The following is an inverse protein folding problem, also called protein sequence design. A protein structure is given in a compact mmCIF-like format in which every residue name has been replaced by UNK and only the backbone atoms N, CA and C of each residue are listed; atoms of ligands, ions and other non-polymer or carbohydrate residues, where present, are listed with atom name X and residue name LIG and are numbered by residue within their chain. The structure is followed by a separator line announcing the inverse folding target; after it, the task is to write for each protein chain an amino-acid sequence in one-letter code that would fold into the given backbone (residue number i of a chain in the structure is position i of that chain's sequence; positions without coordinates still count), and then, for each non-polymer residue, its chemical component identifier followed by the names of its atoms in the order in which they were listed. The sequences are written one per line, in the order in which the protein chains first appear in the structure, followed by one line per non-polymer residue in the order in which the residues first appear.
data_IF_909802905081
#
_entry.id   IF_909802905081
#
_cell.length_a   1.000
_cell.length_b   1.000
_cell.length_c   1.000
_cell.angle_alpha   90.00
_cell.angle_beta   90.00
_cell.angle_gamma   90.00
#
_symmetry.space_group_name_H-M   'P 1'
#
loop_
_entity.id
_entity.type
_entity.pdbx_description
1 polymer ?
#
# COMPACT_ATOMS: atom_id res chain seq x y z
N UNK A 1 28.04 6.57 9.19
CA UNK A 1 28.23 6.97 7.77
C UNK A 1 27.35 6.27 6.80
N UNK A 2 26.64 7.07 5.85
CA UNK A 2 25.44 6.29 4.99
C UNK A 2 26.49 5.39 4.14
N UNK A 3 25.97 3.84 4.33
CA UNK A 3 27.01 3.19 3.27
C UNK A 3 26.20 3.53 1.44
N UNK A 4 27.15 2.98 0.83
CA UNK A 4 26.54 3.22 -0.88
C UNK A 4 24.89 2.44 -0.80
N UNK A 5 23.98 2.68 -1.69
CA UNK A 5 22.89 1.71 -2.32
C UNK A 5 23.39 0.77 -2.50
N UNK A 6 22.79 -0.24 -1.55
CA UNK A 6 23.08 -1.81 -2.50
C UNK A 6 22.37 -1.68 -4.04
N UNK A 7 22.87 -2.74 -4.62
CA UNK A 7 22.62 -3.15 -6.34
C UNK A 7 21.35 -3.07 -5.91
N UNK A 8 20.58 -4.04 -5.39
CA UNK A 8 18.81 -4.36 -5.23
C UNK A 8 18.20 -3.06 -4.61
N UNK A 9 18.60 -2.73 -3.98
CA UNK A 9 18.06 -0.86 -3.57
C UNK A 9 18.14 0.02 -4.58
N UNK A 10 19.09 0.06 -5.65
CA UNK A 10 18.98 0.69 -6.56
C UNK A 10 18.11 0.34 -7.84
N UNK A 11 18.15 -0.88 -7.87
CA UNK A 11 17.43 -1.45 -9.15
C UNK A 11 15.63 -1.52 -8.73
N UNK A 12 15.26 -1.57 -7.80
CA UNK A 12 14.18 -1.45 -7.56
C UNK A 12 13.62 0.75 -6.98
N UNK A 13 14.50 0.99 -7.15
CA UNK A 13 14.26 2.94 -7.27
C UNK A 13 14.19 2.66 -8.59
N UNK A 14 15.32 2.24 -9.42
CA UNK A 14 15.17 2.70 -10.78
C UNK A 14 13.91 1.79 -11.35
N UNK A 15 12.95 0.71 -11.11
CA UNK A 15 11.79 0.26 -11.04
C UNK A 15 10.75 1.04 -10.91
N UNK A 16 10.83 1.63 -10.01
CA UNK A 16 9.62 2.35 -9.04
C UNK A 16 9.35 3.68 -10.44
N UNK A 17 11.12 4.39 -10.37
CA UNK A 17 10.90 5.25 -11.40
C UNK A 17 9.98 5.29 -12.51
N UNK A 18 10.28 4.25 -13.35
CA UNK A 18 10.18 4.10 -14.56
C UNK A 18 8.75 3.83 -15.08
N UNK A 19 8.17 3.13 -14.01
CA UNK A 19 6.58 3.01 -13.61
C UNK A 19 6.23 3.86 -13.30
N UNK A 20 6.16 5.03 -12.85
CA UNK A 20 5.90 6.40 -12.64
C UNK A 20 6.01 6.68 -13.84
N UNK A 21 6.78 6.92 -14.79
CA UNK A 21 7.37 7.63 -15.76
C UNK A 21 6.47 7.10 -16.88
N UNK A 22 6.09 5.80 -17.20
CA UNK A 22 5.43 4.95 -18.58
C UNK A 22 3.81 5.33 -17.95
N UNK A 23 3.75 5.27 -17.10
CA UNK A 23 2.02 5.63 -16.27
C UNK A 23 1.72 7.19 -16.66
N UNK A 24 2.68 8.42 -16.45
CA UNK A 24 2.67 9.77 -16.95
C UNK A 24 2.38 9.92 -18.52
N UNK A 25 4.12 9.48 -19.02
CA UNK A 25 3.38 9.28 -20.48
C UNK A 25 2.24 8.48 -21.55
N UNK A 26 1.59 7.46 -20.55
CA UNK A 26 0.59 6.69 -21.10
C UNK A 26 -0.46 8.12 -20.84
N UNK A 27 -0.68 8.57 -20.13
CA UNK A 27 -1.67 9.77 -19.64
C UNK A 27 -1.42 10.73 -20.76
N UNK A 28 -0.60 11.67 -20.76
CA UNK A 28 -0.09 12.51 -21.90
C UNK A 28 -0.55 12.26 -23.37
N UNK A 29 -0.46 10.92 -23.75
CA UNK A 29 -0.79 10.52 -24.98
C UNK A 29 -2.30 10.81 -25.44
N UNK A 30 -3.23 10.32 -24.16
CA UNK A 30 -4.61 10.34 -24.69
C UNK A 30 -5.53 11.45 -24.40
N UNK A 31 -4.80 12.64 -24.07
CA UNK A 31 -5.90 14.06 -23.81
C UNK A 31 -4.89 15.02 -23.41
N UNK A 32 -4.29 15.65 -24.53
CA UNK A 32 -3.43 17.19 -24.51
C UNK A 32 -4.17 17.93 -25.31
N UNK A 33 -5.20 18.83 -24.57
CA UNK A 33 -5.47 20.49 -24.83
C UNK A 33 -5.47 21.43 -23.36
N UNK A 34 -6.01 20.54 -22.71
CA UNK A 34 -5.67 21.64 -21.30
C UNK A 34 -5.17 19.95 -19.75
N UNK A 35 -4.45 20.24 -19.41
CA UNK A 35 -4.63 19.51 -18.41
C UNK A 35 -5.66 19.65 -17.11
N UNK A 36 -6.43 18.24 -16.66
CA UNK A 36 -7.43 18.31 -15.82
C UNK A 36 -9.00 18.82 -16.32
N UNK A 37 -9.44 18.84 -17.58
CA UNK A 37 -10.26 19.28 -18.24
C UNK A 37 -10.70 17.95 -19.12
N UNK A 38 -10.45 16.82 -19.09
CA UNK A 38 -11.06 15.29 -19.71
C UNK A 38 -11.30 14.52 -18.49
N UNK A 39 -12.44 14.12 -18.22
CA UNK A 39 -12.87 12.50 -17.64
C UNK A 39 -12.33 11.85 -18.30
N UNK A 40 -11.05 11.24 -17.93
CA UNK A 40 -10.33 10.15 -18.47
C UNK A 40 -10.88 9.05 -18.39
N UNK A 41 -12.11 9.03 -17.49
CA UNK A 41 -13.06 7.23 -16.96
C UNK A 41 -13.77 6.34 -18.19
N UNK A 42 -13.69 7.45 -19.27
CA UNK A 42 -13.87 6.97 -20.45
C UNK A 42 -12.99 6.16 -21.30
N UNK A 43 -11.83 6.55 -21.17
CA UNK A 43 -10.62 6.12 -22.06
C UNK A 43 -9.97 5.17 -21.11
N UNK A 44 -10.19 4.81 -19.99
CA UNK A 44 -9.64 3.99 -19.27
C UNK A 44 -10.04 2.89 -18.61
N UNK A 45 -11.33 3.07 -18.40
CA UNK A 45 -12.73 1.65 -18.60
C UNK A 45 -12.19 0.54 -19.98
N UNK A 46 -11.33 -0.10 -19.82
CA UNK A 46 -11.39 -1.64 -20.71
C UNK A 46 -12.18 -2.35 -19.43
N UNK A 47 -13.63 -2.47 -19.23
CA UNK A 47 -13.98 -3.75 -18.51
C UNK A 47 -13.13 -4.83 -19.53
N UNK A 48 -12.38 -5.99 -19.19
CA UNK A 48 -12.04 -6.42 -19.42
C UNK A 48 -12.93 -7.68 -18.53
N UNK A 49 -13.55 -8.05 -18.81
CA UNK A 49 -14.88 -9.31 -18.21
C UNK A 49 -14.27 -10.57 -18.14
N UNK A 50 -13.45 -10.32 -16.60
CA UNK A 50 -12.85 -11.23 -16.27
C UNK A 50 -13.87 -12.59 -15.14
N UNK A 51 -14.05 -13.57 -15.93
CA UNK A 51 -14.93 -14.44 -15.66
C UNK A 51 -15.13 -14.71 -14.19
N UNK A 52 -16.21 -15.41 -13.61
CA UNK A 52 -16.45 -15.70 -12.17
C UNK A 52 -15.46 -16.00 -11.21
N UNK A 53 -14.49 -16.34 -11.82
CA UNK A 53 -12.86 -16.45 -10.72
C UNK A 53 -11.67 -15.74 -10.15
N UNK A 54 -11.81 -14.60 -11.11
CA UNK A 54 -11.53 -13.50 -11.05
C UNK A 54 -11.31 -12.79 -9.61
N UNK A 55 -10.57 -13.18 -8.17
CA UNK A 55 -10.02 -12.99 -6.99
C UNK A 55 -9.17 -11.68 -7.02
N UNK A 56 -9.74 -10.90 -7.65
CA UNK A 56 -8.25 -9.57 -7.87
C UNK A 56 -8.94 -8.71 -7.93
N UNK A 57 -8.81 -6.85 -8.20
CA UNK A 57 -9.20 -5.60 -8.16
C UNK A 57 -9.77 -5.64 -10.26
N UNK A 58 -10.37 -4.69 -10.34
CA UNK A 58 -10.31 -4.24 -11.74
C UNK A 58 -9.30 -3.70 -12.32
N UNK A 59 -8.39 -4.50 -13.11
CA UNK A 59 -7.54 -3.95 -13.80
C UNK A 59 -7.74 -2.92 -15.43
N UNK A 60 -7.02 -1.80 -14.84
CA UNK A 60 -7.37 -0.46 -16.08
C UNK A 60 -6.14 -0.94 -16.88
N UNK A 61 -6.37 0.04 -18.03
CA UNK A 61 -4.97 0.26 -19.29
C UNK A 61 -4.34 0.49 -18.70
N UNK A 62 -4.02 1.19 -17.62
CA UNK A 62 -2.65 1.91 -17.20
C UNK A 62 -2.07 0.70 -16.10
N UNK A 63 -2.75 0.11 -15.39
CA UNK A 63 -1.99 -1.32 -14.87
C UNK A 63 -1.44 -1.86 -16.18
N UNK A 64 -1.94 -2.39 -17.07
CA UNK A 64 -1.30 -3.47 -17.91
C UNK A 64 0.09 -2.87 -18.52
N UNK A 65 0.21 -1.58 -18.80
CA UNK A 65 1.56 -0.35 -18.85
C UNK A 65 2.80 -0.73 -18.00
N UNK A 66 2.39 -0.70 -16.48
CA UNK A 66 2.94 -0.51 -15.51
C UNK A 66 3.40 -2.23 -15.06
N UNK A 67 2.61 -3.18 -15.77
CA UNK A 67 3.25 -4.58 -15.51
C UNK A 67 3.81 -5.19 -16.82
N UNK A 68 3.77 -4.36 -17.70
CA UNK A 68 4.74 -4.37 -18.85
C UNK A 68 6.25 -4.43 -18.73
N UNK A 69 6.39 -2.96 -18.18
CA UNK A 69 7.47 -2.31 -17.68
C UNK A 69 8.06 -3.23 -16.40
N UNK A 70 7.35 -4.11 -14.98
CA UNK A 70 8.04 -4.85 -14.77
C UNK A 70 8.55 -6.14 -14.91
N UNK A 71 7.96 -6.80 -15.75
CA UNK A 71 8.09 -7.83 -16.28
C UNK A 71 9.43 -7.45 -17.75
N UNK A 72 9.21 -6.61 -18.28
CA UNK A 72 10.27 -6.39 -19.27
C UNK A 72 11.90 -5.77 -18.08
N UNK A 73 11.67 -5.60 -17.33
CA UNK A 73 12.33 -5.18 -16.28
C UNK A 73 13.44 -6.17 -15.39
N UNK A 74 12.24 -7.07 -15.19
CA UNK A 74 12.88 -8.30 -14.73
C UNK A 74 13.33 -9.29 -15.50
N UNK A 75 12.96 -9.83 -16.70
CA UNK A 75 14.08 -9.84 -17.66
C UNK A 75 15.29 -9.27 -17.66
N UNK A 76 15.32 -7.69 -17.83
CA UNK A 76 16.41 -7.14 -18.18
C UNK A 76 17.50 -7.55 -16.87
N UNK A 77 17.03 -7.50 -15.27
CA UNK A 77 17.60 -7.95 -14.38
C UNK A 77 18.35 -9.59 -14.48
N UNK A 78 17.72 -10.23 -14.94
CA UNK A 78 18.37 -11.89 -15.30
C UNK A 78 19.44 -11.63 -16.02
N UNK A 79 19.57 -10.90 -17.56
CA UNK A 79 20.62 -10.51 -18.32
C UNK A 79 22.10 -9.70 -18.09
N UNK A 80 21.79 -8.73 -16.95
CA UNK A 80 22.63 -7.47 -16.17
C UNK A 80 23.87 -8.62 -15.75
N UNK A 81 24.99 -7.82 -16.03
CA UNK A 81 26.24 -8.65 -15.54
C UNK A 81 26.26 -7.72 -14.27
N UNK A 82 25.58 -6.88 -14.01
CA UNK A 82 25.69 -6.72 -12.37
C UNK A 82 24.89 -7.43 -11.82
N UNK A 83 24.26 -8.48 -11.91
CA UNK A 83 23.32 -9.17 -11.13
C UNK A 83 22.27 -8.34 -10.26
N UNK A 84 21.83 -7.40 -10.40
CA UNK A 84 21.18 -6.61 -9.12
C UNK A 84 20.57 -6.85 -8.48
N UNK A 85 19.61 -7.76 -8.88
CA UNK A 85 18.97 -9.23 -8.18
C UNK A 85 19.45 -10.32 -7.95
N UNK A 86 19.88 -10.94 -6.57
CA UNK A 86 20.85 -12.12 -6.14
C UNK A 86 19.60 -13.19 -6.94
N UNK A 87 20.21 -14.01 -7.55
CA UNK A 87 19.47 -14.88 -8.16
C UNK A 87 20.01 -16.67 -7.86
N UNK A 88 18.42 -17.22 -8.00
CA UNK A 88 17.41 -17.64 -8.85
C UNK A 88 16.47 -16.07 -7.89
N UNK A 89 15.54 -15.84 -8.81
CA UNK A 89 14.59 -14.66 -8.34
C UNK A 89 12.98 -14.94 -8.29
N UNK A 90 12.37 -14.42 -7.79
CA UNK A 90 10.50 -14.21 -8.26
C UNK A 90 10.33 -13.26 -8.01
N UNK A 91 9.41 -12.79 -9.04
CA UNK A 91 8.59 -11.15 -8.65
C UNK A 91 6.88 -11.54 -8.66
N UNK A 92 6.42 -10.65 -7.64
CA UNK A 92 4.89 -10.82 -7.09
C UNK A 92 4.11 -9.77 -7.53
N UNK A 93 3.02 -10.17 -8.42
CA UNK A 93 2.29 -8.39 -8.68
C UNK A 93 0.83 -9.26 -8.99
N UNK A 94 -0.32 -8.44 -8.74
CA UNK A 94 -1.49 -9.03 -9.04
C UNK A 94 -1.36 -9.23 -10.54
N UNK A 95 -1.84 -8.83 -11.24
CA UNK A 95 -1.71 -9.06 -12.95
C UNK A 95 -0.63 -9.86 -13.48
N UNK A 96 0.81 -10.49 -12.85
CA UNK A 96 1.09 -11.71 -13.35
C UNK A 96 0.88 -12.80 -13.54
N UNK A 97 1.35 -13.51 -14.42
CA UNK A 97 1.00 -14.68 -14.42
C UNK A 97 1.40 -15.93 -13.33
N UNK A 98 0.77 -17.13 -13.01
CA UNK A 98 1.27 -18.09 -12.30
C UNK A 98 0.59 -17.37 -10.88
N UNK A 99 -0.51 -16.99 -11.05
CA UNK A 99 -1.23 -16.54 -10.21
C UNK A 99 -0.31 -15.56 -9.19
N UNK A 100 -0.01 -14.90 -10.10
CA UNK A 100 0.70 -13.49 -9.45
C UNK A 100 2.23 -13.63 -9.48
N UNK A 101 2.90 -14.79 -9.30
CA UNK A 101 3.76 -15.07 -8.97
C UNK A 101 4.96 -15.64 -10.31
N UNK A 102 5.51 -14.77 -10.87
CA UNK A 102 6.92 -14.81 -11.58
C UNK A 102 8.14 -14.98 -11.65
N UNK A 103 8.32 -16.49 -11.99
CA UNK A 103 10.24 -16.99 -11.18
C UNK A 103 10.92 -16.70 -13.13
N UNK A 104 12.82 -16.14 -12.68
CA UNK A 104 13.47 -15.72 -13.21
C UNK A 104 15.09 -16.72 -12.51
N UNK A 105 15.42 -17.36 -13.69
CA UNK A 105 15.21 -17.98 -14.95
C UNK A 105 13.58 -18.69 -15.10
N UNK A 106 13.09 -18.48 -15.87
CA UNK A 106 11.82 -19.09 -16.19
C UNK A 106 12.06 -20.54 -15.82
N UNK A 107 11.15 -21.34 -15.26
CA UNK A 107 11.16 -22.73 -14.75
C UNK A 107 11.61 -22.92 -13.49
N UNK A 108 12.49 -21.89 -13.06
CA UNK A 108 12.99 -22.15 -11.69
C UNK A 108 11.75 -22.40 -10.71
N UNK A 109 12.03 -23.46 -9.94
CA UNK A 109 10.51 -24.27 -8.97
C UNK A 109 10.45 -22.86 -7.61
N UNK A 110 9.85 -22.89 -7.22
CA UNK A 110 9.43 -22.06 -5.98
C UNK A 110 10.63 -21.51 -4.56
N UNK A 111 10.73 -23.10 -4.39
CA UNK A 111 11.61 -23.10 -3.26
C UNK A 111 13.28 -22.79 -3.43
N UNK A 112 13.52 -22.68 -4.78
CA UNK A 112 14.79 -22.39 -5.21
C UNK A 112 14.88 -20.92 -5.50
N UNK A 113 13.93 -20.43 -5.47
CA UNK A 113 14.27 -18.93 -5.31
C UNK A 113 14.91 -17.98 -3.90
N UNK A 114 15.82 -17.27 -4.15
CA UNK A 114 16.79 -16.81 -3.35
C UNK A 114 16.26 -15.17 -3.02
N UNK A 115 15.82 -14.77 -3.72
CA UNK A 115 15.01 -13.76 -3.61
C UNK A 115 13.51 -13.43 -4.09
N UNK A 116 13.13 -12.75 -3.35
CA UNK A 116 11.39 -12.34 -3.70
C UNK A 116 11.29 -10.96 -3.19
N UNK A 117 11.00 -10.40 -4.84
CA UNK A 117 10.46 -8.87 -5.33
C UNK A 117 8.88 -8.54 -5.46
N UNK A 118 8.25 -8.30 -4.31
CA UNK A 118 7.03 -7.92 -4.59
C UNK A 118 6.65 -6.63 -4.68
N UNK A 119 5.68 -6.46 -5.49
CA UNK A 119 5.46 -5.28 -6.29
C UNK A 119 3.48 -5.01 -6.69
N UNK A 120 3.55 -3.62 -5.73
CA UNK A 120 2.12 -3.26 -6.72
C UNK A 120 2.15 -1.92 -7.45
N UNK A 121 1.94 -2.22 -8.80
CA UNK A 121 2.17 -1.27 -9.81
C UNK A 121 1.65 0.05 -9.85
N UNK A 122 0.57 -0.09 -9.30
CA UNK A 122 -0.08 1.60 -8.94
C UNK A 122 -1.14 1.38 -8.13
N UNK A 123 -0.98 1.50 -6.66
CA UNK A 123 -1.61 1.47 -5.57
C UNK A 123 -2.06 2.95 -5.93
N UNK A 124 -3.75 3.12 -5.65
CA UNK A 124 -4.48 4.34 -6.12
C UNK A 124 -5.01 4.49 -7.57
N UNK A 125 -4.80 3.45 -8.14
CA UNK A 125 -5.66 3.81 -9.55
C UNK A 125 -6.63 4.50 -9.36
N UNK A 126 -7.70 3.98 -8.76
CA UNK A 126 -9.17 4.77 -8.90
C UNK A 126 -8.95 6.30 -8.65
N UNK A 127 -8.18 6.46 -7.82
CA UNK A 127 -7.79 8.38 -7.50
C UNK A 127 -7.60 8.67 -8.58
N UNK A 128 -6.17 7.80 -8.92
CA UNK A 128 -5.12 8.86 -9.95
C UNK A 128 -6.19 8.50 -11.00
N UNK A 129 -7.26 7.90 -11.62
CA UNK A 129 -7.98 7.57 -12.87
C UNK A 129 -9.03 9.14 -13.25
N UNK A 130 -9.20 9.69 -11.55
CA UNK A 130 -9.68 10.96 -11.77
C UNK A 130 -8.93 11.86 -11.31
N UNK A 131 -7.65 12.30 -11.15
CA UNK A 131 -7.39 13.41 -10.67
C UNK A 131 -7.10 13.83 -9.86
N UNK A 132 -7.71 12.55 -8.75
CA UNK A 132 -8.30 12.83 -7.16
C UNK A 132 -7.03 13.08 -6.70
N UNK A 133 -5.76 12.03 -6.64
CA UNK A 133 -5.00 12.03 -5.77
C UNK A 133 -3.95 11.01 -6.64
N UNK A 134 -2.44 11.44 -5.71
CA UNK A 134 -1.59 10.87 -6.46
C UNK A 134 -1.56 9.08 -6.22
N UNK A 135 -1.33 7.88 -7.06
CA UNK A 135 -1.39 6.87 -6.80
C UNK A 135 0.18 6.63 -6.36
N UNK A 136 0.70 5.15 -6.35
CA UNK A 136 2.18 4.84 -5.88
C UNK A 136 2.43 3.92 -6.19
N UNK A 137 3.72 3.87 -6.96
CA UNK A 137 4.32 2.42 -7.42
C UNK A 137 4.87 2.06 -6.19
N UNK A 138 4.51 0.54 -5.48
CA UNK A 138 5.40 0.11 -4.68
C UNK A 138 5.54 -1.07 -4.32
N UNK A 139 7.47 -1.56 -4.19
CA UNK A 139 7.98 -2.01 -4.15
C UNK A 139 8.81 -2.63 -2.92
N UNK A 140 8.83 -4.31 -2.69
CA UNK A 140 9.57 -4.59 -1.57
C UNK A 140 10.76 -5.71 -2.10
N UNK A 141 11.50 -6.26 -1.50
CA UNK A 141 12.33 -7.44 -1.49
C UNK A 141 12.29 -8.32 -0.42
N UNK A 142 12.34 -9.26 0.17
CA UNK A 142 12.33 -10.33 1.30
C UNK A 142 12.98 -11.65 0.29
N UNK A 143 14.00 -12.23 1.31
CA UNK A 143 14.51 -13.67 1.41
C UNK A 143 13.87 -14.20 0.94
N UNK A 144 14.59 -15.23 -0.33
CA UNK A 144 13.46 -16.19 -1.17
C UNK A 144 13.22 -17.76 0.05
N UNK A 145 12.42 -18.84 0.21
CA UNK A 145 12.57 -19.61 0.26
C UNK A 145 13.47 -20.55 0.17
N UNK A 146 14.70 -20.42 -0.54
CA UNK A 146 15.74 -21.10 -0.45
C UNK A 146 16.83 -20.73 0.61
N UNK A 147 16.83 -19.73 0.96
CA UNK A 147 17.34 -18.64 2.07
C UNK A 147 16.10 -19.09 3.22
N UNK A 148 14.85 -18.86 3.44
CA UNK A 148 13.99 -18.88 4.84
C UNK A 148 13.57 -20.48 5.23
N UNK A 149 14.00 -21.23 4.19
CA UNK A 149 13.31 -22.65 4.47
C UNK A 149 11.80 -22.53 4.51
N UNK A 150 11.32 -21.93 4.05
CA UNK A 150 9.45 -21.56 3.99
C UNK A 150 9.56 -20.21 3.38
N UNK A 151 7.91 -20.00 2.32
CA UNK A 151 7.75 -18.55 1.74
C UNK A 151 7.98 -17.68 2.65
N UNK A 152 7.95 -16.79 2.26
CA UNK A 152 8.63 -15.46 2.94
C UNK A 152 7.01 -14.97 3.31
N UNK A 153 6.96 -13.73 4.05
CA UNK A 153 6.02 -12.78 4.60
C UNK A 153 6.37 -11.27 4.87
N UNK A 154 5.40 -10.65 4.86
CA UNK A 154 5.90 -9.10 5.12
C UNK A 154 7.10 -8.89 5.95
N UNK A 155 6.88 -9.72 7.33
CA UNK A 155 7.91 -9.61 8.20
C UNK A 155 9.36 -9.52 7.71
N UNK A 156 9.44 -10.31 6.83
CA UNK A 156 10.99 -11.24 6.05
C UNK A 156 11.44 -9.95 5.39
N UNK A 157 10.46 -8.68 5.04
CA UNK A 157 11.21 -7.63 3.62
C UNK A 157 11.93 -7.01 4.42
N UNK A 158 13.68 -6.98 3.52
CA UNK A 158 14.68 -6.07 4.31
C UNK A 158 14.90 -4.90 3.39
N UNK A 159 14.19 -4.76 2.34
CA UNK A 159 14.41 -3.66 1.79
C UNK A 159 12.99 -3.12 0.69
N UNK A 160 12.65 -1.84 0.62
CA UNK A 160 11.64 -1.16 0.18
C UNK A 160 11.35 0.06 -0.32
N UNK A 161 11.18 -0.08 -1.39
CA UNK A 161 10.81 1.80 -2.25
C UNK A 161 9.37 2.29 -2.42
N UNK A 162 8.78 3.03 -2.48
CA UNK A 162 7.73 3.72 -3.31
C UNK A 162 7.75 4.88 -3.41
N UNK A 163 7.43 5.04 -4.75
CA UNK A 163 7.30 6.24 -5.56
C UNK A 163 6.10 6.59 -6.28
N UNK A 164 5.74 8.03 -5.99
CA UNK A 164 4.77 9.18 -5.95
C UNK A 164 4.77 8.73 -7.27
N UNK A 165 2.86 8.28 -7.97
CA UNK A 165 2.52 8.49 -9.21
C UNK A 165 1.73 9.95 -9.28
N UNK A 166 2.02 10.84 -9.85
CA UNK A 166 1.31 12.48 -9.35
C UNK A 166 0.25 12.48 -10.55
N UNK A 167 -0.99 13.52 -10.13
CA UNK A 167 -1.81 13.62 -10.70
C UNK A 167 -1.09 14.87 -11.53
N UNK A 168 -1.94 15.37 -12.81
CA UNK A 168 -1.26 15.93 -14.11
C UNK A 168 -0.92 17.42 -13.51
N UNK A 169 -1.96 17.36 -12.21
CA UNK A 169 -1.54 19.17 -11.83
C UNK A 169 -0.81 19.20 -10.57
N UNK A 170 0.68 18.06 -10.63
CA UNK A 170 1.26 18.14 -9.48
C UNK A 170 1.97 18.55 -10.06
N UNK A 171 3.11 19.64 -8.76
CA UNK A 171 4.30 20.20 -9.24
C UNK A 171 5.46 19.20 -8.87
N UNK A 172 5.27 18.46 -7.56
CA UNK A 172 6.16 17.80 -7.49
C UNK A 172 5.98 16.05 -6.89
N UNK A 173 6.64 14.99 -7.18
CA UNK A 173 6.89 13.50 -6.75
C UNK A 173 7.34 13.12 -6.02
N UNK A 174 7.48 12.73 -5.12
CA UNK A 174 8.18 12.01 -3.69
C UNK A 174 8.98 10.53 -4.49
N UNK A 175 10.04 10.06 -3.72
CA UNK A 175 10.39 8.61 -3.76
C UNK A 175 11.01 8.64 -2.42
N UNK A 176 10.46 7.58 -1.67
CA UNK A 176 10.92 7.55 -0.28
C UNK A 176 11.62 5.73 -0.36
N UNK A 177 12.11 5.22 0.43
CA UNK A 177 13.06 3.63 0.42
C UNK A 177 13.58 3.42 1.93
N UNK A 178 13.74 2.37 2.33
CA UNK A 178 14.43 2.19 3.50
C UNK A 178 15.24 0.55 2.73
N UNK A 179 15.92 0.13 3.88
CA UNK A 179 16.69 -0.83 3.89
C UNK A 179 16.52 -1.47 5.30
N UNK A 180 16.01 -2.15 6.08
CA UNK A 180 15.86 -2.90 7.67
C UNK A 180 17.42 -2.51 8.50
N UNK A 181 17.20 -1.39 9.51
CA UNK A 181 17.81 -1.00 10.28
C UNK A 181 18.98 0.10 9.76
N UNK A 182 18.17 0.77 8.93
CA UNK A 182 19.09 1.81 8.25
C UNK A 182 18.38 2.89 8.29
N UNK A 183 17.27 3.43 8.57
CA UNK A 183 16.40 4.33 8.32
C UNK A 183 15.78 4.59 7.19
N UNK A 184 14.29 5.73 7.11
CA UNK A 184 14.26 6.24 5.95
C UNK A 184 15.00 7.01 5.19
N UNK A 185 15.00 6.92 3.54
CA UNK A 185 15.55 8.07 3.09
C UNK A 185 14.16 8.55 2.10
N UNK A 186 14.54 9.63 1.60
CA UNK A 186 13.47 10.32 0.16
C UNK A 186 14.33 10.81 -0.86
N UNK A 187 13.83 11.63 -1.74
CA UNK A 187 14.08 12.58 -2.78
C UNK A 187 13.03 12.90 -3.28
N UNK A 188 12.51 14.34 -3.69
CA UNK A 188 11.34 15.03 -4.20
C UNK A 188 12.06 15.39 -5.51
N UNK A 189 11.53 14.97 -6.38
CA UNK A 189 11.38 15.36 -7.74
C UNK A 189 10.96 16.73 -8.50
N UNK A 190 11.19 17.51 -8.81
CA UNK A 190 10.31 18.32 -9.40
C UNK A 190 10.15 18.35 -10.63
N UNK A 191 8.39 18.02 -11.32
CA UNK A 191 8.51 17.20 -12.47
C UNK A 191 8.90 18.42 -13.39
N UNK A 192 8.58 19.87 -13.29
CA UNK A 192 9.28 20.59 -14.46
C UNK A 192 10.59 20.83 -14.94
N UNK A 193 11.42 21.00 -13.85
CA UNK A 193 12.39 21.55 -14.01
C UNK A 193 13.90 20.06 -13.81
N UNK A 194 13.14 18.80 -13.48
CA UNK A 194 14.03 17.58 -13.41
C UNK A 194 14.88 17.36 -11.82
N UNK A 195 14.52 18.63 -11.60
CA UNK A 195 15.67 18.93 -10.15
C UNK A 195 15.20 17.69 -8.99
N UNK A 196 16.14 17.16 -8.68
CA UNK A 196 15.97 16.06 -7.43
C UNK A 196 16.16 17.07 -5.92
N UNK A 197 15.22 16.63 -5.16
CA UNK A 197 15.80 17.06 -3.67
C UNK A 197 15.74 16.32 -2.67
N UNK A 198 17.04 16.15 -1.89
CA UNK A 198 16.87 15.19 -0.82
C UNK A 198 15.73 15.42 0.41
N UNK A 199 14.91 14.42 0.23
CA UNK A 199 13.95 14.45 1.31
C UNK A 199 13.97 13.83 2.70
N UNK A 200 13.90 14.30 3.74
CA UNK A 200 13.89 13.50 5.31
C UNK A 200 12.37 13.37 5.83
N UNK A 201 11.70 12.83 5.58
CA UNK A 201 10.82 12.35 6.05
C UNK A 201 10.62 12.39 7.19
N UNK A 202 9.26 12.19 8.33
CA UNK A 202 9.16 12.42 9.72
C UNK A 202 7.88 12.24 10.42
N UNK A 203 7.57 11.23 10.66
CA UNK A 203 5.94 10.99 11.30
C UNK A 203 6.17 12.21 12.30
N UNK A 204 4.66 12.45 12.50
CA UNK A 204 4.06 13.42 13.41
C UNK A 204 4.36 13.51 14.50
N UNK A 205 4.93 14.19 15.77
CA UNK A 205 5.20 14.22 16.55
C UNK A 205 3.84 14.83 17.59
N UNK A 206 3.02 15.15 17.49
CA UNK A 206 2.11 14.98 18.44
C UNK A 206 1.70 14.05 18.93
N UNK A 207 1.11 14.15 20.38
CA UNK A 207 1.07 13.19 21.23
C UNK A 207 -0.76 12.94 21.47
N UNK A 208 -1.63 13.52 20.65
CA UNK A 208 -3.03 13.31 20.51
C UNK A 208 -3.25 13.29 19.17
N UNK A 209 -4.86 13.12 19.01
CA UNK A 209 -5.54 13.27 17.77
C UNK A 209 -5.69 14.77 17.27
N UNK A 210 -5.67 15.65 18.39
CA UNK A 210 -6.55 16.55 18.10
C UNK A 210 -5.76 17.68 17.31
N UNK A 211 -6.31 18.31 16.10
CA UNK A 211 -6.14 19.25 14.71
C UNK A 211 -5.60 18.19 13.85
N UNK A 212 -5.71 17.12 13.97
CA UNK A 212 -5.42 15.89 12.86
C UNK A 212 -5.76 15.31 12.47
N UNK A 213 -5.44 14.64 10.99
CA UNK A 213 -6.53 13.56 10.29
C UNK A 213 -6.07 12.07 11.00
N UNK A 214 -7.13 11.55 11.52
CA UNK A 214 -6.96 10.20 11.86
C UNK A 214 -8.32 9.36 11.45
N UNK A 215 -8.40 7.91 10.68
CA UNK A 215 -9.00 7.91 9.77
C UNK A 215 -9.41 6.30 9.71
N UNK A 216 -10.22 5.71 9.81
CA UNK A 216 -10.83 4.59 10.09
C UNK A 216 -11.14 4.64 8.07
N UNK A 217 -10.89 3.73 7.63
CA UNK A 217 -10.64 3.32 6.21
C UNK A 217 -12.15 3.05 5.75
N UNK A 218 -13.03 3.48 5.28
CA UNK A 218 -14.45 3.22 5.12
C UNK A 218 -15.14 3.49 3.45
N UNK A 219 -14.25 3.24 2.44
CA UNK A 219 -13.68 3.97 1.04
C UNK A 219 -14.98 3.65 0.18
N UNK A 220 -15.59 2.00 0.26
CA UNK A 220 -16.36 1.29 -0.56
C UNK A 220 -17.93 0.80 0.32
N UNK A 221 -18.88 0.87 -0.32
CA UNK A 221 -19.99 0.05 -0.01
C UNK A 221 -20.09 -1.22 0.38
N UNK A 222 -20.55 -1.74 1.21
CA UNK A 222 -20.78 -3.39 2.44
C UNK A 222 -20.39 -2.73 3.61
N UNK A 223 -19.05 -2.64 4.53
CA UNK A 223 -19.31 -2.27 5.65
C UNK A 223 -18.51 -0.80 6.04
N UNK A 224 -19.14 0.28 5.37
CA UNK A 224 -18.92 1.58 5.92
C UNK A 224 -19.71 1.59 7.72
N UNK A 225 -20.71 1.09 7.50
CA UNK A 225 -21.98 1.10 8.72
C UNK A 225 -21.05 0.79 9.97
N UNK A 226 -20.75 -0.24 10.09
CA UNK A 226 -19.54 -0.86 10.73
C UNK A 226 -18.42 0.02 11.34
N UNK A 227 -17.98 0.36 10.01
CA UNK A 227 -16.44 1.14 10.17
C UNK A 227 -16.80 2.47 11.24
N UNK A 228 -17.73 2.77 10.61
CA UNK A 228 -18.53 4.41 11.08
C UNK A 228 -18.84 4.72 12.51
N UNK A 229 -19.46 3.71 12.94
CA UNK A 229 -20.14 2.82 14.38
C UNK A 229 -18.64 2.75 15.71
N UNK A 230 -17.52 1.74 14.70
CA UNK A 230 -16.31 1.71 15.75
C UNK A 230 -15.35 2.97 15.51
N UNK A 231 -15.41 3.63 14.18
CA UNK A 231 -14.26 5.21 14.40
C UNK A 231 -15.35 6.28 15.41
N UNK A 232 -16.43 6.67 15.37
CA UNK A 232 -17.19 7.19 16.16
C UNK A 232 -17.41 6.76 17.77
N UNK A 233 -17.37 5.58 18.11
CA UNK A 233 -16.74 4.92 19.44
C UNK A 233 -15.38 5.16 19.92
N UNK A 234 -14.59 4.88 19.12
CA UNK A 234 -13.46 4.95 19.02
C UNK A 234 -12.64 6.20 19.29
N UNK A 235 -13.20 7.10 18.81
CA UNK A 235 -12.95 8.72 18.83
C UNK A 235 -13.42 9.48 19.90
N UNK A 236 -14.90 9.18 20.26
CA UNK A 236 -15.38 9.53 21.88
C UNK A 236 -14.49 9.22 23.18
N UNK A 237 -14.49 7.85 22.79
CA UNK A 237 -13.46 7.14 24.16
C UNK A 237 -11.98 7.84 24.01
N UNK A 238 -11.13 8.09 22.58
CA UNK A 238 -9.70 8.40 23.03
C UNK A 238 -9.98 9.69 23.33
N UNK A 239 -10.32 10.65 22.38
CA UNK A 239 -10.83 12.18 22.93
C UNK A 239 -11.84 12.81 23.86
N UNK A 240 -12.79 11.84 23.98
CA UNK A 240 -13.90 12.56 24.88
C UNK A 240 -14.81 13.97 24.01
N UNK A 241 -15.60 13.94 24.77
CA UNK A 241 -16.22 15.17 23.63
C UNK A 241 -15.71 16.49 23.19
N UNK A 242 -14.92 17.18 22.12
CA UNK A 242 -14.83 18.27 21.96
C UNK A 242 -15.23 19.73 22.75
N UNK A 243 -14.65 20.27 23.61
CA UNK A 243 -15.07 21.51 24.40
C UNK A 243 -15.97 22.15 23.02
N UNK A 244 -17.00 22.84 23.23
CA UNK A 244 -17.89 23.56 22.71
C UNK A 244 -18.40 23.17 20.91
N UNK A 245 -17.67 21.62 20.43
CA UNK A 245 -18.69 21.08 19.90
C UNK A 245 -18.02 20.95 18.45
N UNK A 246 -16.63 21.77 18.34
CA UNK A 246 -15.35 21.86 17.36
C UNK A 246 -15.09 20.46 16.77
N UNK A 247 -15.06 20.28 15.66
CA UNK A 247 -14.70 18.88 15.36
C UNK A 247 -12.84 18.73 15.71
N UNK A 248 -12.71 18.51 16.35
CA UNK A 248 -10.87 17.81 16.74
C UNK A 248 -10.40 16.53 15.77
N UNK A 249 -11.20 16.11 15.03
CA UNK A 249 -10.08 15.22 13.92
C UNK A 249 -10.94 15.43 13.10
N UNK A 250 -10.27 14.91 11.95
CA UNK A 250 -10.11 14.95 10.47
C UNK A 250 -10.20 14.12 9.83
N UNK A 251 -11.07 13.73 8.86
CA UNK A 251 -10.92 12.49 8.01
C UNK A 251 -10.71 12.91 6.68
N UNK A 252 -9.30 12.10 6.22
CA UNK A 252 -9.27 11.81 4.53
C UNK A 252 -9.35 10.43 4.07
N UNK A 253 -10.05 10.00 3.02
CA UNK A 253 -10.11 8.76 2.89
C UNK A 253 -9.47 8.58 1.97
N UNK A 254 -7.86 8.07 2.03
CA UNK A 254 -6.95 8.24 0.79
C UNK A 254 -7.24 6.40 0.69
N UNK A 255 -8.14 6.29 -0.97
CA UNK A 255 -7.83 5.27 -1.40
C UNK A 255 -6.74 4.38 -1.86
N UNK A 256 -5.58 4.24 -0.98
CA UNK A 256 -4.10 4.27 -1.48
C UNK A 256 -3.37 3.46 -0.45
N UNK A 257 -2.99 2.49 -0.28
CA UNK A 257 -2.49 1.41 1.18
C UNK A 257 -0.90 2.48 1.04
N UNK A 258 -0.52 2.31 0.66
CA UNK A 258 0.67 3.47 0.09
C UNK A 258 0.83 4.60 0.39
N UNK A 259 -0.48 4.91 -0.52
CA UNK A 259 -0.78 7.04 0.14
C UNK A 259 -0.85 6.92 1.96
N UNK A 260 -1.40 5.86 2.37
CA UNK A 260 -2.03 6.37 3.66
C UNK A 260 -0.23 6.14 4.35
N UNK A 261 0.03 5.06 4.58
CA UNK A 261 1.25 4.98 4.96
C UNK A 261 2.48 6.02 4.71
N UNK A 262 2.35 6.99 3.24
CA UNK A 262 2.96 7.73 3.16
C UNK A 262 2.81 9.19 4.06
N UNK A 263 1.20 9.25 3.83
CA UNK A 263 0.66 10.51 4.75
C UNK A 263 1.27 10.28 6.64
N UNK A 264 1.05 9.03 6.88
CA UNK A 264 1.88 8.41 8.48
C UNK A 264 3.30 9.48 8.31
N UNK A 265 4.05 8.55 7.13
CA UNK A 265 5.95 9.16 6.90
C UNK A 265 5.64 10.40 7.10
N UNK A 266 5.28 10.95 5.89
CA UNK A 266 5.58 12.26 6.13
C UNK A 266 4.92 13.26 7.49
N UNK A 267 4.14 12.44 8.36
CA UNK A 267 3.66 13.33 9.47
C UNK A 267 2.19 14.09 9.28
N UNK A 268 1.58 14.24 8.22
CA UNK A 268 0.60 14.67 8.01
C UNK A 268 -0.69 14.10 8.62
N UNK A 269 -0.60 12.55 8.71
CA UNK A 269 -1.79 11.58 9.86
C UNK A 269 -1.12 11.63 10.87
N UNK A 270 -1.91 11.55 11.87
CA UNK A 270 -2.03 10.99 13.22
C UNK A 270 -2.01 9.44 13.28
N UNK A 271 -3.18 9.17 12.78
CA UNK A 271 -3.56 7.62 12.96
C UNK A 271 -4.24 6.58 11.87
N UNK A 272 -3.66 6.10 11.14
CA UNK A 272 -4.32 5.51 9.96
C UNK A 272 -4.94 4.00 10.26
N UNK A 273 -6.50 3.05 10.02
CA UNK A 273 -6.64 1.48 9.89
C UNK A 273 -7.56 1.42 9.02
N UNK A 274 -6.79 -0.05 8.43
CA UNK A 274 -7.69 -0.76 7.44
C UNK A 274 -8.06 -1.62 8.01
N UNK A 275 -9.54 -1.95 8.66
CA UNK A 275 -10.21 -2.84 9.83
C UNK A 275 -10.59 -3.57 8.62
N UNK A 276 -11.35 -3.43 7.16
CA UNK A 276 -12.16 -3.69 6.38
C UNK A 276 -12.21 -5.47 6.41
N UNK A 277 -11.41 -6.57 6.84
CA UNK A 277 -11.17 -7.76 6.64
C UNK A 277 -12.29 -8.48 7.97
N UNK A 278 -11.82 -7.48 8.82
CA UNK A 278 -12.35 -8.01 10.27
C UNK A 278 -13.94 -7.38 10.00
N UNK A 279 -14.38 -6.38 9.53
CA UNK A 279 -15.87 -5.95 9.18
C UNK A 279 -16.33 -7.15 8.00
N UNK A 280 -15.89 -7.45 7.29
CA UNK A 280 -16.37 -8.29 6.43
C UNK A 280 -16.01 -9.80 7.07
N UNK A 281 -15.35 -10.44 8.13
CA UNK A 281 -15.29 -11.56 8.90
C UNK A 281 -16.79 -11.42 9.58
N UNK A 282 -17.01 -10.56 10.25
CA UNK A 282 -18.42 -10.16 11.29
C UNK A 282 -19.79 -10.45 10.16
N UNK A 283 -19.60 -9.51 8.95
CA UNK A 283 -20.67 -9.54 8.41
C UNK A 283 -21.08 -10.96 8.05
N UNK A 284 -20.12 -12.01 7.87
CA UNK A 284 -20.20 -12.98 6.82
C UNK A 284 -20.72 -14.36 7.69
N UNK A 285 -20.29 -14.02 9.02
CA UNK A 285 -20.78 -14.79 10.77
C UNK A 285 -22.09 -14.35 10.33
N UNK A 286 -22.41 -12.83 10.65
CA UNK A 286 -24.25 -13.10 10.87
C UNK A 286 -24.66 -13.70 9.71
N UNK A 287 -24.36 -13.48 8.14
CA UNK A 287 -24.98 -13.89 7.32
C UNK A 287 -25.25 -15.46 7.29
N UNK A 288 -24.21 -16.29 7.44
CA UNK A 288 -24.48 -17.56 8.08
C UNK A 288 -24.98 -18.09 8.91
N UNK A 289 -25.20 -17.79 10.35
CA UNK A 289 -26.16 -17.87 10.98
C UNK A 289 -27.78 -17.48 10.89
N UNK A 290 -27.99 -16.29 9.76
CA UNK A 290 -29.09 -16.71 9.25
C UNK A 290 -29.68 -17.06 8.03
N UNK A 291 -28.66 -18.23 7.60
CA UNK A 291 -28.90 -19.07 6.51
C UNK A 291 -28.57 -18.14 4.87
N UNK A 292 -28.11 -17.45 5.14
CA UNK A 292 -27.47 -16.54 4.21
C UNK A 292 -26.47 -17.16 3.60
N UNK A 293 -25.89 -17.72 2.46
CA UNK A 293 -24.75 -17.97 1.50
C UNK A 293 -23.93 -17.27 0.71
N UNK A 294 -24.92 -16.19 0.58
CA UNK A 294 -24.35 -15.24 -0.70
C UNK A 294 -23.21 -14.14 -0.16
N UNK A 295 -21.97 -14.76 -1.34
CA UNK A 295 -20.57 -14.04 -1.19
C UNK A 295 -20.70 -12.30 -0.95
N UNK A 296 -20.25 -12.35 0.57
CA UNK A 296 -19.89 -10.75 1.24
C UNK A 296 -18.94 -10.00 0.75
N UNK A 297 -17.87 -11.03 1.14
CA UNK A 297 -16.25 -10.44 0.96
C UNK A 297 -16.33 -9.21 -0.45
N UNK A 298 -15.67 -8.21 -0.26
CA UNK A 298 -14.85 -7.30 -1.06
C UNK A 298 -13.78 -7.08 -1.15
N UNK A 299 -13.10 -6.75 -2.23
CA UNK A 299 -11.81 -5.96 -2.08
C UNK A 299 -11.39 -5.31 -0.31
N UNK A 300 -10.34 -5.60 -0.37
CA UNK A 300 -9.60 -5.45 1.09
C UNK A 300 -7.72 -4.89 0.40
N UNK A 301 -7.16 -4.65 1.32
CA UNK A 301 -5.80 -4.21 1.41
C UNK A 301 -5.05 -6.08 1.21
N UNK A 302 -3.95 -5.86 0.18
CA UNK A 302 -3.95 -7.28 -0.28
C UNK A 302 -2.06 -7.02 0.98
N UNK A 303 -1.29 -8.17 0.77
CA UNK A 303 0.63 -7.68 0.71
C UNK A 303 0.99 -7.44 -0.60
N UNK A 304 0.84 -7.19 -1.67
CA UNK A 304 1.37 -6.15 -2.31
C UNK A 304 1.12 -4.82 -1.83
N UNK A 305 -0.34 -4.32 -1.50
CA UNK A 305 -0.53 -2.51 -1.48
C UNK A 305 0.41 -2.34 0.26
N UNK A 306 0.83 -3.28 1.15
CA UNK A 306 1.25 -2.95 2.12
C UNK A 306 2.97 -3.56 2.05
N UNK A 307 3.22 -3.68 1.16
CA UNK A 307 4.79 -4.74 0.44
C UNK A 307 5.93 -3.65 1.39
N UNK A 308 5.67 -1.69 1.21
CA UNK A 308 6.66 -1.08 1.83
C UNK A 308 6.22 -0.87 2.64
N UNK A 309 5.52 -1.11 4.07
CA UNK A 309 5.58 -1.64 5.29
C UNK A 309 6.85 -0.81 6.22
N UNK A 310 7.44 -1.70 5.46
CA UNK A 310 9.10 -0.91 5.91
C UNK A 310 9.72 0.04 6.28
N UNK A 311 9.35 0.38 5.39
CA UNK A 311 9.48 2.21 4.88
C UNK A 311 8.73 3.25 6.45
N UNK A 312 7.82 2.98 6.71
CA UNK A 312 6.98 3.42 7.35
C UNK A 312 7.25 2.40 8.90
N UNK A 313 8.11 2.00 9.25
CA UNK A 313 8.84 1.03 10.64
C UNK A 313 9.67 2.19 10.66
N UNK A 314 10.86 1.77 9.36
CA UNK A 314 11.80 2.72 9.44
C UNK A 314 11.87 4.39 9.78
N UNK A 315 10.75 4.85 9.58
CA UNK A 315 10.37 6.18 9.91
C UNK A 315 10.07 6.30 11.07
N UNK A 316 9.74 5.36 12.48
CA UNK A 316 9.02 5.36 13.58
C UNK A 316 7.49 5.53 13.36
N UNK A 317 6.79 4.91 12.41
CA UNK A 317 6.04 5.19 12.62
C UNK A 317 5.56 3.11 12.85
N UNK A 318 4.50 3.70 14.21
CA UNK A 318 3.98 2.16 15.00
C UNK A 318 3.18 1.52 14.07
N UNK A 319 3.19 -0.15 13.32
CA UNK A 319 2.19 -0.70 12.00
C UNK A 319 1.62 -1.93 13.36
N UNK A 320 0.57 -2.56 13.02
CA UNK A 320 0.03 -3.49 13.83
C UNK A 320 -1.23 -4.07 12.77
N UNK A 321 -1.76 -4.91 12.88
CA UNK A 321 -2.74 -5.60 12.74
C UNK A 321 -3.81 -5.13 12.81
N UNK A 322 -4.19 -4.36 13.67
CA UNK A 322 -5.17 -3.31 14.15
C UNK A 322 -5.56 -4.24 15.80
N UNK A 323 -5.20 -5.15 16.06
CA UNK A 323 -5.64 -5.59 17.38
C UNK A 323 -4.17 -5.71 18.23
N UNK A 324 -3.32 -5.36 17.55
CA UNK A 324 -1.76 -5.28 18.47
C UNK A 324 -1.01 -6.10 17.83
N UNK A 325 -0.93 -7.00 17.04
CA UNK A 325 -0.13 -8.31 16.87
C UNK A 325 0.42 -7.47 15.43
N UNK A 326 2.19 -7.92 15.51
CA UNK A 326 2.60 -7.89 13.97
C UNK A 326 1.79 -8.23 12.51
N UNK A 327 1.58 -7.27 11.82
CA UNK A 327 1.52 -7.48 10.57
C UNK A 327 2.29 -8.26 9.54
N UNK A 328 2.00 -9.70 9.69
CA UNK A 328 2.76 -10.78 8.99
C UNK A 328 2.05 -11.32 8.23
N UNK A 329 1.55 -10.84 7.18
CA UNK A 329 0.86 -11.76 6.02
C UNK A 329 1.89 -12.50 5.62
N UNK A 330 1.17 -13.38 4.47
CA UNK A 330 2.00 -14.36 3.14
C UNK A 330 2.68 -13.18 2.25
N UNK A 331 3.53 -12.92 1.69
CA UNK A 331 3.73 -12.16 0.14
C UNK A 331 3.05 -13.22 -0.82
N UNK A 332 1.84 -13.06 -1.15
CA UNK A 332 0.97 -13.57 -2.23
C UNK A 332 0.12 -12.07 -2.61
N UNK A 333 -0.73 -12.55 -3.52
CA UNK A 333 -1.89 -11.80 -4.09
C UNK A 333 -3.45 -11.54 -3.54
N UNK A 334 -3.46 -12.71 -2.80
CA UNK A 334 -4.52 -13.18 -2.41
C UNK A 334 -4.87 -12.72 -1.06
N UNK A 335 -4.14 -12.84 0.16
CA UNK A 335 -4.92 -12.79 1.59
C UNK A 335 -5.30 -11.05 1.99
N UNK A 336 -5.89 -11.26 2.71
CA UNK A 336 -6.58 -10.17 3.26
C UNK A 336 -5.70 -9.89 4.27
N UNK A 337 -5.36 -8.31 4.63
CA UNK A 337 -4.56 -7.88 5.57
C UNK A 337 -5.53 -6.92 5.90
N UNK A 338 -5.48 -6.78 7.25
CA UNK A 338 -6.12 -5.70 8.54
C UNK A 338 -4.74 -5.11 8.96
N UNK A 339 -4.91 -3.79 8.75
CA UNK A 339 -3.45 -3.06 9.66
C UNK A 339 -4.09 -1.84 10.34
N UNK A 340 -2.98 -1.30 10.96
CA UNK A 340 -3.62 0.09 11.65
C UNK A 340 -1.95 0.64 12.04
N UNK A 341 -1.94 2.17 11.64
CA UNK A 341 -0.76 2.88 11.83
C UNK A 341 -0.98 3.82 12.73
N UNK A 342 0.28 3.90 13.02
CA UNK A 342 0.13 5.25 14.92
C UNK A 342 1.26 5.98 14.66
N UNK A 343 1.06 7.28 14.42
CA UNK A 343 2.76 8.31 13.73
C UNK A 343 3.32 7.80 14.52
N UNK A 344 3.57 8.10 15.78
CA UNK A 344 4.36 7.66 16.85
C UNK A 344 3.69 6.72 18.01
N UNK A 345 4.76 6.45 19.01
CA UNK A 345 4.52 5.18 20.20
C UNK A 345 3.29 6.51 21.62
N UNK A 346 3.16 7.51 21.54
CA UNK A 346 1.91 8.23 22.38
C UNK A 346 0.88 7.78 22.03
N UNK A 347 0.61 7.84 20.34
CA UNK A 347 -0.71 7.93 19.50
C UNK A 347 -0.49 6.18 19.97
N UNK A 348 -0.12 5.34 19.78
CA UNK A 348 -0.28 4.10 20.05
C UNK A 348 -0.28 3.33 20.86
N UNK A 349 -0.04 4.34 22.31
CA UNK A 349 -0.59 3.64 23.87
C UNK A 349 -1.87 3.96 24.26
N UNK A 350 -2.05 5.40 23.48
CA UNK A 350 -4.03 6.22 23.41
C UNK A 350 -4.90 5.51 23.10
N UNK A 351 -4.56 4.82 21.68
CA UNK A 351 -5.53 4.42 20.71
C UNK A 351 -5.72 2.84 20.44
N UNK A 352 -4.55 2.19 20.21
CA UNK A 352 -4.30 1.04 20.60
C UNK A 352 -5.38 0.13 21.54
N UNK A 353 -5.27 0.63 23.09
CA UNK A 353 -5.84 -0.58 23.90
C UNK A 353 -8.19 -0.38 23.88
N UNK A 354 -7.89 0.57 23.04
CA UNK A 354 -9.63 1.58 22.64
C UNK A 354 -9.97 0.03 21.69
N UNK A 355 -9.39 0.48 21.05
CA UNK A 355 -9.47 -0.25 19.43
C UNK A 355 -9.29 -1.65 19.50
N UNK A 356 -8.39 -2.02 20.30
CA UNK A 356 -8.54 -3.78 20.50
C UNK A 356 -9.61 -4.69 21.15
N UNK A 357 -10.11 -3.27 21.72
CA UNK A 357 -11.34 -3.81 22.86
C UNK A 357 -12.46 -3.86 21.90
N UNK A 358 -12.93 -2.51 20.84
CA UNK A 358 -13.92 -2.53 20.04
C UNK A 358 -13.62 -3.77 19.09
N UNK A 359 -12.86 -4.20 18.49
CA UNK A 359 -12.79 -4.79 17.44
C UNK A 359 -13.01 -5.86 18.14
N UNK A 360 -12.63 -6.66 19.54
CA UNK A 360 -12.88 -8.05 20.51
C UNK A 360 -14.60 -8.15 20.81
N UNK A 361 -14.92 -7.01 20.89
CA UNK A 361 -16.56 -6.48 20.80
C UNK A 361 -17.28 -6.63 19.91
N UNK A 362 -16.92 -6.15 18.72
CA UNK A 362 -17.14 -6.80 17.06
C UNK A 362 -17.12 -8.06 17.31
N UNK A 363 -16.07 -8.59 17.71
CA UNK A 363 -15.84 -10.59 17.75
C UNK A 363 -16.90 -10.94 18.53
N UNK A 364 -17.42 -10.47 19.40
CA UNK A 364 -18.21 -11.21 20.00
C UNK A 364 -19.87 -11.06 20.16
N UNK A 365 -20.34 -9.49 19.26
CA UNK A 365 -21.51 -9.86 19.16
C UNK A 365 -21.82 -10.85 17.50
N UNK A 366 -21.98 -12.26 18.30
CA UNK A 366 -22.66 -12.88 17.16
C UNK A 366 -24.03 -13.32 17.01
#
# INVERSE_FOLDING_TARGET
MAGKPTPLLEALRTLGHAIRDAVLAGRARVGDTIPGTTHDADVIRADTDHGPDHQGDTIYRIDVRAEEVVMETAHAWMHDPAHPVPGPFAVIAEGLPGDGWACFPAGTPREAVRTVVIIDPIDGTRGLMHGKRSAWALLASAPGPAILGRPPRLGDIDTAVMAEIPTARARYADTLWATRGNGVRGETLDLATGTVIPARPAPSGATDLSHGFATISKFFPGTKVLASELEERLFAEVMGDPPGGAPLIFDDEYISSGGQLHELIAGHDRFVADLRPYFMDHLEALARDAGDTTPRRRICCRPYDLCTILIAEEAGVIVNDGRGNPVDAPLDTISDVAWAGYANRALANQVQPVLSRLLAELASHR
#
